data_IF_139669211167
#
_entry.id   IF_139669211167
#
_cell.length_a   1.000
_cell.length_b   1.000
_cell.length_c   1.000
_cell.angle_alpha   90.00
_cell.angle_beta   90.00
_cell.angle_gamma   90.00
#
_symmetry.space_group_name_H-M   'P 1'
#
loop_
_entity.id
_entity.type
_entity.pdbx_description
1 polymer ?
#
# COMPACT_ATOMS: atom_id res chain seq x y z
N UNK A 1 1.17 15.67 12.02
CA UNK A 1 1.98 14.48 11.35
C UNK A 1 2.98 14.48 11.44
N UNK A 2 3.34 13.13 11.76
CA UNK A 2 5.12 12.92 11.36
C UNK A 2 5.48 12.42 9.98
N UNK A 3 6.42 13.02 9.37
CA UNK A 3 6.81 12.07 8.07
C UNK A 3 6.70 10.76 8.31
N UNK A 4 7.28 10.09 9.03
CA UNK A 4 7.34 9.15 9.13
C UNK A 4 6.02 8.30 9.50
N UNK A 5 4.91 8.72 9.18
CA UNK A 5 3.62 8.07 9.71
C UNK A 5 3.10 8.10 8.20
N UNK A 6 3.97 8.31 6.94
CA UNK A 6 3.84 8.59 5.22
C UNK A 6 4.76 7.34 4.96
N UNK A 7 4.42 6.67 3.85
CA UNK A 7 5.42 5.88 2.95
C UNK A 7 5.26 6.45 1.91
N UNK A 8 6.10 6.56 1.22
CA UNK A 8 6.35 7.32 -0.24
C UNK A 8 6.72 5.88 -1.43
N UNK A 9 6.50 6.36 -2.66
CA UNK A 9 6.76 5.39 -3.58
C UNK A 9 7.95 4.40 -3.26
N UNK A 10 8.90 5.18 -3.57
CA UNK A 10 10.18 4.50 -3.60
C UNK A 10 10.23 3.30 -2.41
N UNK A 11 9.82 3.72 -1.05
CA UNK A 11 9.86 2.59 0.16
C UNK A 11 8.84 1.83 -0.11
N UNK A 12 7.49 2.00 -0.23
CA UNK A 12 6.37 1.22 -0.86
C UNK A 12 6.84 -0.08 -2.12
N UNK A 13 8.05 0.33 -2.74
CA UNK A 13 8.34 -0.59 -4.15
C UNK A 13 9.37 -1.61 -3.58
N UNK A 14 9.89 -1.19 -2.46
CA UNK A 14 11.15 -1.92 -2.07
C UNK A 14 10.53 -2.85 -0.92
N UNK A 15 9.36 -2.00 0.16
CA UNK A 15 8.85 -3.37 0.80
C UNK A 15 8.15 -4.02 0.38
N UNK A 16 7.17 -4.21 -1.20
CA UNK A 16 6.74 -4.73 -1.75
C UNK A 16 7.04 -5.59 -2.61
N UNK A 17 8.47 -4.89 -3.10
CA UNK A 17 9.27 -5.73 -4.43
C UNK A 17 8.44 -5.62 -5.67
N UNK A 18 7.80 -4.68 -6.12
CA UNK A 18 6.47 -4.50 -6.33
C UNK A 18 7.04 -3.35 -7.35
N UNK A 19 6.81 -2.87 -8.51
CA UNK A 19 6.09 -1.50 -9.25
C UNK A 19 4.91 -1.05 -9.12
N UNK A 20 4.67 0.68 -9.86
CA UNK A 20 3.82 1.16 -9.67
C UNK A 20 2.43 0.77 -10.30
N UNK A 21 2.57 -0.22 -11.61
CA UNK A 21 1.33 -0.85 -12.22
C UNK A 21 1.30 -2.11 -11.09
N UNK A 22 2.17 -2.58 -10.80
CA UNK A 22 1.48 -3.80 -9.90
C UNK A 22 1.09 -3.56 -8.41
N UNK A 23 0.91 -2.37 -7.54
CA UNK A 23 0.65 -1.37 -6.28
C UNK A 23 -0.75 -0.82 -7.06
N UNK A 24 -1.16 -0.46 -8.03
CA UNK A 24 -2.59 -0.42 -8.46
C UNK A 24 -2.91 -1.56 -8.88
N UNK A 25 -2.39 -2.70 -9.41
CA UNK A 25 -3.79 -4.07 -9.42
C UNK A 25 -4.03 -4.06 -7.56
N UNK A 26 -3.07 -3.97 -7.14
CA UNK A 26 -3.18 -4.38 -5.69
C UNK A 26 -4.50 -3.44 -5.08
N UNK A 27 -4.46 -2.65 -5.23
CA UNK A 27 -5.70 -1.65 -4.77
C UNK A 27 -6.72 -1.78 -5.52
N UNK A 28 -6.58 -2.22 -6.69
CA UNK A 28 -8.11 -2.83 -7.71
C UNK A 28 -8.48 -3.71 -6.78
N UNK A 29 -7.38 -4.99 -6.52
CA UNK A 29 -7.73 -6.56 -6.82
C UNK A 29 -7.87 -7.37 -5.68
N UNK A 30 -6.56 -6.58 -4.60
CA UNK A 30 -6.60 -7.11 -3.14
C UNK A 30 -6.71 -6.28 -2.00
N UNK A 31 -7.55 -5.07 -2.25
CA UNK A 31 -7.58 -3.96 -1.05
C UNK A 31 -6.95 -3.16 -0.42
N UNK A 32 -5.49 -3.03 -1.39
CA UNK A 32 -4.26 -2.19 -1.01
C UNK A 32 -5.06 -1.18 -0.61
N UNK A 33 -4.79 -0.22 0.34
CA UNK A 33 -5.20 1.25 1.03
C UNK A 33 -4.90 2.56 -0.19
N UNK A 34 -6.10 3.44 -0.48
CA UNK A 34 -5.22 3.92 -1.66
C UNK A 34 -4.28 4.95 -0.91
N UNK A 35 -3.75 5.68 -1.63
CA UNK A 35 -2.84 6.97 -1.52
C UNK A 35 -3.82 8.19 -0.48
N UNK A 36 -3.23 8.36 0.64
CA UNK A 36 -3.71 9.25 1.32
C UNK A 36 -3.60 11.19 0.30
N UNK A 37 -2.18 11.19 0.25
CA UNK A 37 -2.13 12.14 -0.90
C UNK A 37 -1.61 11.94 -2.77
N UNK A 38 -1.68 12.38 -3.36
CA UNK A 38 -2.00 12.02 -4.57
C UNK A 38 -0.09 12.75 -5.47
N UNK A 39 0.15 14.16 -4.90
CA UNK A 39 1.11 14.37 -5.72
C UNK A 39 2.24 15.27 -4.25
N UNK A 40 3.10 14.34 -4.47
CA UNK A 40 3.08 12.68 -4.89
C UNK A 40 2.72 11.81 -3.95
N UNK A 41 2.32 10.58 -4.55
CA UNK A 41 1.96 9.89 -3.92
C UNK A 41 2.36 9.32 -2.71
N UNK A 42 1.60 9.20 -1.46
CA UNK A 42 2.01 9.31 0.13
C UNK A 42 1.02 8.57 0.14
N UNK A 43 0.98 7.04 0.90
CA UNK A 43 0.42 6.41 1.81
C UNK A 43 0.47 6.31 3.14
N UNK A 44 -0.75 5.87 3.73
CA UNK A 44 -0.31 5.68 5.51
C UNK A 44 0.36 4.42 5.49
N UNK A 45 1.73 4.85 6.20
CA UNK A 45 2.66 3.48 6.90
C UNK A 45 1.26 2.72 7.10
N UNK A 46 0.79 3.01 8.78
CA UNK A 46 -0.01 2.44 9.33
C UNK A 46 -0.82 1.49 8.29
N UNK A 47 -1.46 1.66 7.44
CA UNK A 47 -2.55 1.24 6.57
C UNK A 47 -2.39 0.51 6.10
N UNK A 48 -1.00 0.81 5.63
CA UNK A 48 -0.02 -0.60 4.30
C UNK A 48 0.45 -1.26 5.48
N UNK A 49 0.63 -1.92 6.99
CA UNK A 49 1.24 -2.70 7.53
C UNK A 49 -0.01 -2.95 8.45
N UNK A 50 -0.73 -2.34 7.71
CA UNK A 50 -2.31 -3.12 8.62
C UNK A 50 -2.84 -4.41 7.39
N UNK A 51 -2.80 -3.97 6.32
CA UNK A 51 -2.89 -4.72 4.95
C UNK A 51 -2.18 -5.40 4.86
N UNK A 52 -0.59 -5.54 5.28
CA UNK A 52 0.38 -6.84 5.16
C UNK A 52 -0.15 -8.22 6.37
N UNK A 53 -0.70 -7.16 7.79
CA UNK A 53 -0.89 -7.93 8.55
C UNK A 53 -1.95 -8.68 8.27
N UNK A 54 -2.88 -8.40 7.63
CA UNK A 54 -4.24 -8.87 7.51
C UNK A 54 -4.01 -10.24 6.04
N UNK A 55 -2.72 -10.14 5.82
CA UNK A 55 -2.37 -11.43 4.94
C UNK A 55 -2.26 -10.94 3.38
N UNK A 56 -1.99 -9.36 3.54
CA UNK A 56 -1.78 -8.63 2.04
C UNK A 56 -1.87 -9.25 0.70
N UNK A 57 -1.04 -9.93 0.03
CA UNK A 57 -1.23 -10.43 -1.39
C UNK A 57 -2.01 -11.54 -1.61
N UNK A 58 -1.90 -12.27 -0.07
CA UNK A 58 -2.32 -13.63 0.09
C UNK A 58 -3.56 -13.71 -0.01
N UNK A 59 -4.43 -12.99 0.69
CA UNK A 59 -5.60 -12.42 1.24
C UNK A 59 -6.67 -12.71 0.53
N UNK A 60 -7.57 -13.22 0.71
CA UNK A 60 -8.60 -14.40 0.46
C UNK A 60 -9.66 -12.92 0.32
N UNK A 61 -10.39 -12.05 -0.29
CA UNK A 61 -11.26 -11.13 -0.10
C UNK A 61 -12.65 -12.45 -0.79
N UNK A 62 -12.91 -12.85 0.25
CA UNK A 62 -14.00 -13.66 0.28
C UNK A 62 -15.30 -12.75 0.25
N UNK A 63 -15.86 -13.30 -0.80
CA UNK A 63 -17.56 -12.42 -0.95
C UNK A 63 -18.25 -12.97 -0.01
#
# INVERSE_FOLDING_TARGET
MDVSDFMEEPELFALLGKKKTAIWRLRKDHGFPNPILTYPSRYSRKAVMKWLEDGGINRVVSV
#
